data_IF_630125660387
#
_entry.id   IF_630125660387
#
_cell.length_a   1.000
_cell.length_b   1.000
_cell.length_c   1.000
_cell.angle_alpha   90.00
_cell.angle_beta   90.00
_cell.angle_gamma   90.00
#
_symmetry.space_group_name_H-M   'P 1'
#
loop_
_entity.id
_entity.type
_entity.pdbx_description
1 polymer ?
#
# COMPACT_ATOMS: atom_id res chain seq x y z
N UNK A 1 -8.30 -1.56 -18.22
CA UNK A 1 -8.15 -0.64 -16.88
C UNK A 1 -7.45 -0.62 -15.79
N UNK A 2 -6.97 -1.19 -15.44
CA UNK A 2 -5.29 -1.16 -14.15
C UNK A 2 -4.16 -0.85 -15.22
N UNK A 3 -3.60 -1.47 -16.14
CA UNK A 3 -2.81 -1.42 -17.12
C UNK A 3 -2.95 0.22 -17.62
N UNK A 4 -3.89 0.68 -18.12
CA UNK A 4 -4.38 1.78 -18.23
C UNK A 4 -3.84 3.22 -17.47
N UNK A 5 -4.10 2.77 -16.21
CA UNK A 5 -4.06 3.60 -15.21
C UNK A 5 -2.94 3.96 -15.01
N UNK A 6 -2.35 3.03 -14.50
CA UNK A 6 -0.76 2.82 -14.19
C UNK A 6 0.59 2.46 -15.36
N UNK A 7 -0.26 2.28 -16.31
CA UNK A 7 1.20 2.69 -17.65
C UNK A 7 1.99 3.67 -17.78
N UNK A 8 1.97 4.65 -17.08
CA UNK A 8 2.94 6.10 -17.06
C UNK A 8 3.24 6.30 -15.42
N UNK A 9 3.19 4.93 -14.68
CA UNK A 9 3.79 5.16 -13.46
C UNK A 9 5.15 4.77 -13.68
N UNK A 10 6.02 4.88 -12.76
CA UNK A 10 7.57 4.93 -12.61
C UNK A 10 7.58 3.17 -12.14
N UNK A 11 8.29 2.19 -12.73
CA UNK A 11 9.06 0.78 -12.19
C UNK A 11 7.40 0.01 -12.39
N UNK A 12 6.63 0.14 -13.72
CA UNK A 12 5.30 -0.52 -13.37
C UNK A 12 5.79 -1.79 -14.01
N UNK A 13 5.42 -3.09 -13.48
CA UNK A 13 5.71 -4.28 -14.16
C UNK A 13 5.28 -4.68 -15.45
N UNK A 14 6.37 -5.23 -16.29
CA UNK A 14 5.81 -5.93 -17.15
C UNK A 14 4.94 -6.84 -17.57
N UNK A 15 4.91 -7.53 -16.37
CA UNK A 15 4.36 -8.59 -16.12
C UNK A 15 3.18 -8.61 -14.90
N UNK A 16 2.49 -7.56 -15.19
CA UNK A 16 1.52 -6.95 -14.25
C UNK A 16 0.18 -8.26 -14.02
N UNK A 17 0.02 -9.51 -14.83
CA UNK A 17 -1.02 -9.39 -14.96
C UNK A 17 -0.52 -11.29 -14.10
N UNK A 18 0.42 -11.59 -14.40
CA UNK A 18 1.09 -12.47 -13.15
C UNK A 18 0.68 -12.29 -12.25
N UNK A 19 1.17 -10.79 -11.24
CA UNK A 19 1.05 -10.36 -9.99
C UNK A 19 0.04 -10.20 -9.63
N UNK A 20 -1.20 -9.77 -10.27
CA UNK A 20 -2.84 -9.89 -10.07
C UNK A 20 -2.99 -10.99 -10.33
N UNK A 21 -2.69 -12.26 -10.85
CA UNK A 21 -3.16 -13.68 -10.84
C UNK A 21 -2.83 -14.57 -9.34
N UNK A 22 -1.57 -13.88 -8.98
CA UNK A 22 -0.94 -14.36 -7.75
C UNK A 22 -2.13 -14.76 -6.78
N UNK A 23 -1.60 -16.17 -5.55
CA UNK A 23 -2.40 -16.09 -4.61
C UNK A 23 -2.20 -15.31 -3.57
N UNK A 24 -0.94 -14.17 -3.67
CA UNK A 24 -1.02 -13.50 -2.46
C UNK A 24 -1.64 -12.09 -2.73
N UNK A 25 -2.02 -11.97 -3.90
CA UNK A 25 -3.33 -10.45 -4.71
C UNK A 25 -4.33 -11.03 -4.12
N UNK A 26 -4.78 -10.51 -2.75
CA UNK A 26 -6.36 -10.76 -2.11
C UNK A 26 -7.25 -9.89 -2.94
N UNK A 27 -7.21 -9.07 -4.16
CA UNK A 27 -7.57 -8.72 -4.99
C UNK A 27 -7.39 -7.27 -5.11
N UNK A 28 -7.89 -6.39 -6.14
CA UNK A 28 -7.96 -5.23 -6.72
C UNK A 28 -8.93 -4.57 -6.33
N UNK A 29 -9.29 -3.66 -5.34
CA UNK A 29 -10.85 -2.98 -4.93
C UNK A 29 -10.87 -1.64 -5.67
N UNK A 30 -12.10 -1.07 -6.04
CA UNK A 30 -12.25 0.14 -6.58
C UNK A 30 -13.48 0.95 -5.45
N UNK A 31 -13.77 1.54 -5.43
CA UNK A 31 -14.77 2.83 -4.51
C UNK A 31 -14.67 3.68 -5.36
N UNK A 32 -16.17 3.98 -5.66
CA UNK A 32 -17.28 4.56 -6.56
C UNK A 32 -18.29 5.40 -5.32
N UNK A 33 -18.83 7.04 -5.82
CA UNK A 33 -19.89 7.34 -5.30
C UNK A 33 -20.93 6.37 -5.34
N UNK A 34 -22.19 6.24 -4.63
CA UNK A 34 -23.51 5.24 -5.16
C UNK A 34 -24.36 5.81 -6.46
N UNK A 35 -23.86 7.14 -6.68
CA UNK A 35 -24.47 7.99 -8.14
C UNK A 35 -23.93 7.14 -9.16
N UNK A 36 -22.68 6.85 -9.02
CA UNK A 36 -21.58 6.66 -10.22
C UNK A 36 -21.67 5.06 -10.60
N UNK A 37 -21.48 4.26 -9.12
CA UNK A 37 -21.76 3.26 -9.43
C UNK A 37 -23.12 2.56 -10.04
N UNK A 38 -24.39 3.08 -9.61
CA UNK A 38 -25.20 2.84 -10.57
C UNK A 38 -25.27 3.47 -11.85
N UNK A 39 -24.26 4.10 -12.76
CA UNK A 39 -24.52 4.37 -13.72
C UNK A 39 -23.10 3.92 -14.64
N UNK A 40 -22.44 2.98 -14.21
CA UNK A 40 -20.85 2.88 -14.33
C UNK A 40 -20.72 1.29 -14.77
N UNK A 41 -20.45 1.21 -16.26
CA UNK A 41 -20.04 -0.37 -16.56
C UNK A 41 -18.96 -0.53 -16.88
N UNK A 42 -18.30 -1.44 -15.78
CA UNK A 42 -16.81 -2.27 -15.90
C UNK A 42 -16.57 -1.96 -17.31
N UNK A 43 -17.54 -3.11 -17.88
CA UNK A 43 -16.95 -3.98 -19.23
C UNK A 43 -16.98 -2.92 -20.54
N UNK A 44 -17.66 -1.89 -20.52
CA UNK A 44 -17.21 -0.52 -21.59
C UNK A 44 -15.56 -0.42 -21.51
N UNK A 45 -15.22 -0.52 -20.12
CA UNK A 45 -13.82 0.08 -19.57
C UNK A 45 -12.96 1.83 -19.74
N UNK A 46 -14.51 2.22 -20.03
CA UNK A 46 -14.79 3.72 -19.08
C UNK A 46 -14.07 3.51 -17.36
N UNK A 47 -13.88 4.93 -17.26
CA UNK A 47 -13.25 5.17 -15.79
C UNK A 47 -14.09 5.54 -15.79
N UNK A 48 -15.07 5.96 -14.67
CA UNK A 48 -16.18 7.08 -13.69
C UNK A 48 -15.16 8.45 -13.68
N UNK A 49 -16.00 9.41 -13.54
CA UNK A 49 -15.59 10.85 -13.06
C UNK A 49 -14.75 10.59 -12.07
N UNK A 50 -15.31 9.87 -10.67
CA UNK A 50 -14.68 9.79 -9.50
C UNK A 50 -14.54 8.68 -8.92
N UNK A 51 -13.08 8.29 -8.17
CA UNK A 51 -12.52 6.93 -8.07
C UNK A 51 -11.69 6.88 -6.96
N UNK A 52 -11.44 6.15 -6.47
CA UNK A 52 -10.07 5.58 -5.97
C UNK A 52 -10.26 4.11 -5.71
N UNK A 53 -8.85 3.48 -6.16
CA UNK A 53 -8.28 1.70 -6.48
C UNK A 53 -7.33 1.61 -5.81
N UNK A 54 -7.58 0.29 -5.32
CA UNK A 54 -6.42 -0.02 -5.28
C UNK A 54 -5.72 -1.59 -4.47
N UNK A 55 -4.84 -2.62 -4.66
CA UNK A 55 -4.85 -3.55 -4.79
C UNK A 55 -4.04 -4.18 -3.33
N UNK A 56 -4.32 -5.13 -2.91
CA UNK A 56 -4.00 -5.76 -1.37
C UNK A 56 -3.29 -6.89 -1.77
N UNK A 57 -1.84 -7.03 -1.17
CA UNK A 57 -0.94 -8.12 -0.87
C UNK A 57 -0.81 -8.71 0.67
N UNK A 58 -1.12 -10.27 0.51
CA UNK A 58 -0.94 -10.30 1.64
C UNK A 58 0.41 -11.38 2.32
N UNK A 59 1.14 -10.39 3.25
CA UNK A 59 2.69 -10.66 3.37
C UNK A 59 2.55 -11.48 4.41
N UNK A 60 1.57 -12.23 5.37
CA UNK A 60 1.46 -13.47 6.33
C UNK A 60 1.81 -14.51 5.99
N UNK A 61 1.40 -15.44 4.41
CA UNK A 61 1.82 -16.46 4.25
C UNK A 61 2.90 -16.17 3.50
N UNK A 62 4.22 -15.02 3.50
CA UNK A 62 5.20 -15.14 3.25
C UNK A 62 6.46 -15.27 4.57
N UNK A 63 6.15 -13.59 5.14
CA UNK A 63 6.94 -13.89 6.47
C UNK A 63 6.16 -13.26 7.79
N UNK A 64 7.00 -13.45 8.94
CA UNK A 64 5.80 -12.66 9.88
C UNK A 64 7.05 -12.22 10.97
N UNK A 65 6.94 -10.49 11.03
CA UNK A 65 7.26 -9.68 12.05
C UNK A 65 7.41 -9.89 13.05
N UNK A 66 7.81 -9.47 14.23
CA UNK A 66 8.03 -9.34 15.52
C UNK A 66 8.99 -8.12 16.36
N UNK A 67 8.41 -7.07 16.88
CA UNK A 67 8.78 -6.17 17.49
C UNK A 67 9.55 -6.37 18.26
N UNK A 68 10.98 -6.35 18.50
CA UNK A 68 11.92 -6.36 19.61
C UNK A 68 12.70 -5.47 20.15
N UNK A 69 12.91 -5.16 21.36
CA UNK A 69 14.09 -4.62 21.86
C UNK A 69 12.96 -3.15 22.66
N UNK A 70 12.12 -3.49 22.45
CA UNK A 70 11.10 -1.98 23.39
C UNK A 70 11.32 -2.23 25.10
N UNK A 71 11.78 -1.79 25.65
CA UNK A 71 11.30 -1.13 27.13
C UNK A 71 10.35 -2.22 27.42
N UNK A 72 10.18 -2.95 28.99
CA UNK A 72 8.87 -3.38 29.62
C UNK A 72 8.00 -2.54 29.80
N UNK A 73 8.24 -1.44 30.15
CA UNK A 73 7.65 -0.45 31.02
C UNK A 73 6.55 0.05 29.28
N UNK A 74 7.36 0.38 28.26
CA UNK A 74 6.72 0.45 26.93
C UNK A 74 5.67 -0.78 26.39
N UNK A 75 5.82 -1.76 27.00
CA UNK A 75 5.20 -3.17 26.51
C UNK A 75 4.12 -3.09 27.41
N UNK A 76 4.32 -3.16 29.03
CA UNK A 76 3.20 -2.86 29.86
C UNK A 76 2.47 -1.90 29.72
N UNK A 77 2.78 -0.83 28.91
CA UNK A 77 2.30 0.32 28.54
C UNK A 77 1.07 -0.14 27.26
N UNK A 78 1.56 -0.62 26.32
CA UNK A 78 0.89 -0.93 25.09
C UNK A 78 -0.17 -2.23 25.64
N UNK A 79 0.31 -3.14 26.17
CA UNK A 79 -0.88 -4.08 27.02
C UNK A 79 -1.98 -3.35 27.96
N UNK A 80 -1.37 -2.44 28.63
CA UNK A 80 -2.85 -1.50 29.43
C UNK A 80 -3.87 -0.82 28.35
N UNK A 81 -3.33 -0.31 27.33
CA UNK A 81 -3.92 0.57 26.34
C UNK A 81 -5.04 -0.53 25.56
N UNK A 82 -4.77 -2.17 25.36
CA UNK A 82 -4.84 -3.30 24.75
C UNK A 82 -6.43 -3.27 25.73
N UNK A 83 -6.10 -3.50 27.06
CA UNK A 83 -7.27 -4.33 28.03
C UNK A 83 -8.09 -3.00 28.19
N UNK A 84 -7.47 -2.13 27.92
CA UNK A 84 -8.60 -0.45 28.38
C UNK A 84 -9.59 -0.97 27.28
N UNK A 85 -9.05 -0.86 25.91
CA UNK A 85 -10.15 -0.29 24.63
C UNK A 85 -10.62 -1.71 24.70
N UNK A 86 -10.51 -3.05 24.98
CA UNK A 86 -11.43 -4.00 25.17
C UNK A 86 -12.21 -4.12 26.21
N UNK A 87 -12.05 -3.44 27.54
CA UNK A 87 -13.53 -2.94 28.51
C UNK A 87 -14.01 -1.72 28.08
N UNK A 88 -13.70 -0.71 27.20
CA UNK A 88 -14.27 0.01 27.17
C UNK A 88 -14.33 0.50 25.94
N UNK A 89 -15.06 -0.07 24.56
CA UNK A 89 -14.59 -0.03 23.50
C UNK A 89 -15.38 1.43 23.05
N UNK A 90 -16.66 1.77 23.57
CA UNK A 90 -16.93 2.74 23.78
C UNK A 90 -16.00 3.96 23.70
N UNK A 91 -15.24 4.43 24.29
CA UNK A 91 -14.29 5.44 24.08
C UNK A 91 -13.17 5.37 23.21
N UNK A 92 -13.68 4.01 22.27
CA UNK A 92 -12.42 4.40 20.69
C UNK A 92 -10.76 4.70 20.92
N UNK A 93 -10.65 4.03 21.84
CA UNK A 93 -9.06 4.29 22.21
C UNK A 93 -8.33 3.56 21.04
N UNK A 94 -7.67 4.64 20.38
CA UNK A 94 -6.40 3.82 19.38
C UNK A 94 -5.52 2.87 20.44
N UNK A 95 -5.86 2.26 20.35
CA UNK A 95 -4.85 0.70 20.94
C UNK A 95 -3.70 0.00 19.71
N UNK A 96 -2.77 -0.02 20.54
CA UNK A 96 -1.36 -0.20 19.84
C UNK A 96 -1.70 -1.92 19.67
N UNK A 97 -1.98 -2.46 18.11
CA UNK A 97 -2.21 -4.29 18.27
C UNK A 97 -0.96 -4.95 19.03
N UNK A 98 -0.76 -6.14 19.26
CA UNK A 98 -0.12 -7.29 19.68
C UNK A 98 0.97 -7.36 18.61
N UNK A 99 1.95 -6.27 17.89
CA UNK A 99 2.63 -6.29 17.59
C UNK A 99 4.21 -7.29 17.89
N UNK A 100 4.31 -7.38 19.14
CA UNK A 100 5.17 -8.19 20.12
C UNK A 100 5.13 -9.78 19.71
N UNK A 101 4.14 -9.73 19.28
CA UNK A 101 4.43 -11.84 19.00
C UNK A 101 4.28 -11.43 17.19
N UNK A 102 4.46 -13.34 16.61
CA UNK A 102 4.51 -12.92 15.35
C UNK A 102 3.57 -12.54 14.66
N UNK A 103 3.50 -11.46 13.66
CA UNK A 103 2.19 -10.93 12.88
C UNK A 103 2.77 -10.64 11.70
N UNK A 104 1.79 -10.57 10.70
CA UNK A 104 2.54 -10.26 8.86
C UNK A 104 0.80 -9.08 8.77
N UNK A 105 1.37 -8.36 7.40
CA UNK A 105 0.86 -7.54 7.62
C UNK A 105 -0.17 -7.45 5.92
N UNK A 106 -0.91 -6.54 5.51
CA UNK A 106 -1.31 -5.99 4.55
C UNK A 106 -0.92 -5.12 3.98
N UNK A 107 0.11 -5.20 2.33
CA UNK A 107 0.73 -4.14 1.97
C UNK A 107 -0.26 -3.89 0.64
N UNK A 108 -0.50 -2.25 0.39
CA UNK A 108 -1.12 -1.81 -0.36
C UNK A 108 -0.31 -1.33 -1.57
N UNK A 109 -0.80 -2.07 -2.78
CA UNK A 109 0.15 -1.42 -4.10
C UNK A 109 -1.04 -1.08 -5.20
N UNK A 110 -0.53 -0.50 -6.07
CA UNK A 110 -1.28 0.06 -7.19
C UNK A 110 -2.52 1.12 -6.65
N UNK A 111 -1.98 2.17 -5.73
CA UNK A 111 -3.10 2.74 -5.09
C UNK A 111 -3.02 4.45 -6.57
N UNK A 112 -4.33 4.45 -6.47
CA UNK A 112 -4.72 5.93 -7.53
C UNK A 112 -6.10 6.20 -6.99
N UNK A 113 -6.10 7.24 -6.96
CA UNK A 113 -7.30 8.14 -7.06
C UNK A 113 -7.84 8.73 -8.14
N UNK A 114 -8.64 9.57 -8.68
CA UNK A 114 -9.34 10.60 -9.53
C UNK A 114 -10.23 10.96 -9.04
N UNK A 115 -10.87 12.45 -9.44
CA UNK A 115 -11.89 13.29 -9.48
C UNK A 115 -12.37 14.03 -7.60
N UNK A 116 -13.05 14.41 -7.99
CA UNK A 116 -13.36 15.57 -7.01
C UNK A 116 -12.94 14.65 -5.70
N UNK A 117 -13.78 14.04 -5.78
CA UNK A 117 -14.21 12.94 -4.31
C UNK A 117 -13.20 11.58 -4.24
N UNK A 118 -12.04 11.77 -5.12
CA UNK A 118 -11.31 10.63 -4.91
C UNK A 118 -10.58 10.89 -3.68
N UNK A 119 -10.15 11.60 -2.62
CA UNK A 119 -9.42 11.74 -1.35
C UNK A 119 -10.45 11.23 -0.48
N UNK A 120 -11.60 11.32 -0.55
CA UNK A 120 -12.73 10.89 0.57
C UNK A 120 -13.11 9.33 -0.23
N UNK A 121 -13.20 8.84 -1.28
CA UNK A 121 -13.15 7.55 -1.56
C UNK A 121 -11.88 6.91 -1.63
N UNK A 122 -10.75 7.20 -1.23
CA UNK A 122 -9.20 6.44 -1.28
C UNK A 122 -9.45 6.48 0.37
N UNK A 123 -9.82 7.53 1.23
CA UNK A 123 -10.25 6.98 2.83
C UNK A 123 -10.92 6.30 3.19
N UNK A 124 -12.19 6.04 2.69
CA UNK A 124 -13.17 5.16 2.68
C UNK A 124 -12.37 3.64 2.41
N UNK A 125 -11.76 3.91 1.41
CA UNK A 125 -10.85 2.29 0.90
C UNK A 125 -10.01 1.91 1.73
N UNK A 126 -9.16 2.83 2.24
CA UNK A 126 -8.51 2.27 3.16
C UNK A 126 -8.73 2.11 4.45
N UNK A 127 -9.82 2.73 4.92
CA UNK A 127 -10.82 1.84 6.22
C UNK A 127 -11.62 0.39 5.97
N UNK A 128 -12.11 0.33 5.10
CA UNK A 128 -12.25 -1.01 4.17
C UNK A 128 -11.36 -2.27 4.53
N UNK A 129 -9.88 -1.67 4.02
CA UNK A 129 -9.06 -2.66 4.24
C UNK A 129 -8.61 -2.55 4.88
N UNK A 130 -8.45 -1.88 6.39
CA UNK A 130 -8.04 -1.92 7.74
C UNK A 130 -9.38 -2.43 8.56
N UNK A 131 -10.58 -2.97 8.09
CA UNK A 131 -11.21 -3.60 8.65
C UNK A 131 -11.40 -5.38 8.06
N UNK A 132 -10.66 -5.43 7.34
CA UNK A 132 -10.45 -6.54 6.14
C UNK A 132 -9.11 -7.18 7.55
N UNK A 133 -8.33 -6.44 7.14
CA UNK A 133 -6.71 -6.71 8.34
C UNK A 133 -7.18 -6.70 9.65
N UNK A 134 -8.05 -6.24 10.67
CA UNK A 134 -8.38 -5.94 11.55
C UNK A 134 -9.24 -7.58 11.68
N UNK A 135 -10.20 -8.13 10.99
CA UNK A 135 -10.43 -9.16 11.05
C UNK A 135 -9.88 -10.42 10.86
N UNK A 136 -8.70 -10.14 10.24
CA UNK A 136 -7.71 -11.39 9.60
C UNK A 136 -7.38 -11.81 10.90
N UNK A 137 -6.92 -13.27 10.96
CA UNK A 137 -6.02 -13.73 11.85
C UNK A 137 -4.76 -13.50 11.77
N UNK A 138 -3.68 -13.12 12.22
CA UNK A 138 -2.44 -12.53 12.27
C UNK A 138 -1.72 -11.61 11.51
N UNK A 139 -2.78 -10.86 10.86
CA UNK A 139 -2.46 -9.17 10.33
C UNK A 139 -2.81 -8.44 11.55
N UNK A 140 -1.89 -7.64 11.79
CA UNK A 140 -1.82 -6.31 12.54
C UNK A 140 -1.57 -4.85 12.43
N UNK A 141 -0.84 -4.64 10.82
CA UNK A 141 -0.90 -3.71 10.17
C UNK A 141 -1.14 -4.00 8.74
N UNK A 142 -1.48 -2.77 8.25
CA UNK A 142 -1.86 -2.39 6.94
C UNK A 142 -0.83 -1.31 6.74
N UNK A 143 0.07 -1.32 5.55
CA UNK A 143 1.46 -0.54 4.93
C UNK A 143 1.18 -0.58 3.38
N UNK A 144 1.13 0.73 3.11
CA UNK A 144 1.99 0.90 1.74
C UNK A 144 3.30 2.70 1.79
N UNK A 145 3.52 2.05 0.92
CA UNK A 145 4.96 2.80 -0.04
C UNK A 145 3.89 3.48 -1.21
N UNK A 146 4.23 4.99 -1.10
CA UNK A 146 4.38 5.98 -2.25
C UNK A 146 5.14 6.68 -2.17
N UNK A 147 5.62 7.40 -3.58
CA UNK A 147 6.37 8.28 -3.94
C UNK A 147 5.18 9.88 -3.34
N UNK A 148 6.89 10.21 -2.51
CA UNK A 148 6.72 11.23 -2.28
C UNK A 148 5.46 13.00 -2.91
N UNK A 149 5.63 12.84 -4.27
CA UNK A 149 4.50 13.75 -4.49
C UNK A 149 3.81 13.26 -5.26
N UNK A 150 3.20 11.65 -5.09
CA UNK A 150 2.23 11.28 -5.18
C UNK A 150 0.71 11.62 -4.52
N UNK A 151 -0.02 12.51 -5.29
CA UNK A 151 -1.05 12.85 -4.67
C UNK A 151 -2.39 12.11 -3.66
N UNK A 152 -2.02 10.48 -4.14
CA UNK A 152 -2.54 9.84 -3.12
C UNK A 152 -1.97 9.74 -1.34
N UNK A 153 -1.04 10.08 -1.72
CA UNK A 153 -0.30 10.07 -0.25
C UNK A 153 -1.22 11.46 0.68
N UNK A 154 -1.64 11.91 0.61
CA UNK A 154 -2.67 13.46 1.49
C UNK A 154 -3.29 12.53 1.84
N UNK A 155 -4.57 11.20 1.23
CA UNK A 155 -5.41 10.61 1.17
C UNK A 155 -5.28 9.31 2.31
N UNK A 156 -3.68 8.62 2.31
CA UNK A 156 -4.17 7.79 3.03
C UNK A 156 -3.77 8.32 4.29
N UNK A 157 -4.66 7.19 5.17
CA UNK A 157 -4.32 7.58 6.63
C UNK A 157 -3.26 6.59 7.18
N UNK A 158 -2.30 7.44 7.61
CA UNK A 158 -1.30 6.72 8.11
C UNK A 158 -0.49 6.98 10.08
N UNK A 159 0.18 6.57 10.22
CA UNK A 159 0.60 6.88 11.42
C UNK A 159 2.15 7.60 11.48
N UNK A 160 1.93 8.80 12.08
CA UNK A 160 3.32 9.76 11.38
C UNK A 160 4.67 9.27 12.12
N UNK A 161 4.08 8.46 13.31
CA UNK A 161 4.98 7.84 13.75
C UNK A 161 6.03 6.57 12.98
N UNK A 162 5.30 6.09 12.19
CA UNK A 162 5.50 4.95 11.70
C UNK A 162 5.90 5.52 10.14
N UNK A 163 5.95 6.42 10.01
CA UNK A 163 5.97 6.62 8.61
C UNK A 163 6.89 7.39 8.39
N UNK A 164 7.77 6.81 7.54
CA UNK A 164 9.32 7.73 6.99
C UNK A 164 9.10 8.18 5.43
N UNK A 165 9.53 9.48 5.48
CA UNK A 165 9.68 9.89 4.35
C UNK A 165 10.98 10.27 3.04
N UNK A 166 11.97 9.35 4.69
CA UNK A 166 13.13 9.50 3.53
C UNK A 166 13.83 8.29 3.52
N UNK A 167 12.73 7.26 2.34
CA UNK A 167 13.15 6.17 1.24
C UNK A 167 14.19 6.42 -0.09
N UNK A 168 15.08 5.83 0.54
CA UNK A 168 16.33 5.80 -0.89
C UNK A 168 15.83 4.47 -2.07
N UNK A 169 15.63 4.50 -3.16
CA UNK A 169 15.00 3.13 -4.09
C UNK A 169 16.78 3.75 -4.94
N UNK A 170 17.38 1.80 -4.21
CA UNK A 170 19.06 1.37 -5.21
C UNK A 170 18.38 0.61 -6.07
N UNK A 171 18.56 0.96 -7.69
CA UNK A 171 17.60 0.13 -8.50
C UNK A 171 18.97 -0.31 -9.35
N UNK A 172 19.21 -1.61 -9.36
CA UNK A 172 20.59 -2.02 -10.59
C UNK A 172 19.78 -2.85 -11.72
N UNK A 173 20.30 -1.79 -12.54
CA UNK A 173 19.72 -2.35 -13.81
C UNK A 173 20.60 -3.91 -13.88
N UNK A 174 19.78 -5.31 -14.23
CA UNK A 174 20.44 -6.61 -14.05
C UNK A 174 20.24 -7.13 -15.69
N UNK A 175 20.00 -6.33 -16.34
CA UNK A 175 20.11 -6.60 -18.00
C UNK A 175 21.62 -6.57 -18.35
N UNK A 176 22.27 -7.35 -18.79
CA UNK A 176 23.86 -7.13 -19.47
C UNK A 176 23.49 -7.10 -20.92
N UNK A 177 23.39 -5.76 -21.38
CA UNK A 177 24.26 -5.35 -23.10
C UNK A 177 25.24 -5.96 -22.71
N UNK A 178 26.17 -7.34 -22.61
CA UNK A 178 27.45 -7.61 -22.87
C UNK A 178 28.09 -6.51 -23.74
N UNK A 179 28.48 -5.54 -23.69
CA UNK A 179 29.09 -4.60 -24.50
C UNK A 179 29.97 -3.40 -24.06
N UNK A 180 31.02 -3.11 -23.14
CA UNK A 180 31.43 -1.90 -22.70
C UNK A 180 30.80 -0.71 -22.08
N UNK A 181 30.33 -0.74 -21.18
CA UNK A 181 29.57 0.52 -19.98
C UNK A 181 30.52 0.24 -18.98
N UNK A 182 31.24 0.95 -18.35
CA UNK A 182 31.73 1.26 -17.24
C UNK A 182 31.04 1.04 -15.90
N UNK A 183 31.85 0.20 -15.32
CA UNK A 183 31.36 0.18 -13.81
C UNK A 183 30.04 1.00 -13.27
N UNK A 184 30.29 2.55 -13.52
CA UNK A 184 29.38 2.96 -12.93
C UNK A 184 27.82 3.60 -13.31
N UNK A 185 27.48 2.67 -14.61
CA UNK A 185 26.04 2.81 -15.20
C UNK A 185 25.24 1.51 -15.12
N UNK A 186 25.62 0.90 -14.60
CA UNK A 186 24.98 -0.20 -13.38
C UNK A 186 23.52 0.02 -12.84
N UNK A 187 23.77 1.51 -12.31
CA UNK A 187 22.92 1.64 -10.95
C UNK A 187 21.54 2.87 -12.16
N UNK A 188 20.42 2.42 -11.93
CA UNK A 188 19.46 3.35 -12.77
C UNK A 188 19.51 4.60 -11.65
N UNK A 189 19.71 5.91 -12.18
CA UNK A 189 19.82 6.81 -11.93
C UNK A 189 18.09 7.10 -12.14
N UNK A 190 17.25 8.07 -11.45
CA UNK A 190 15.97 8.48 -11.24
C UNK A 190 15.93 9.19 -12.68
N UNK A 191 15.35 8.83 -13.95
CA UNK A 191 15.73 9.64 -14.89
C UNK A 191 15.00 10.54 -14.84
N UNK A 192 15.54 11.79 -15.08
CA UNK A 192 15.34 13.33 -14.67
C UNK A 192 14.37 13.89 -15.95
N UNK A 193 13.92 12.40 -16.89
CA UNK A 193 12.85 12.53 -18.35
C UNK A 193 11.81 11.90 -17.47
N UNK A 194 11.48 11.49 -16.43
CA UNK A 194 10.36 11.04 -15.54
C UNK A 194 9.55 11.68 -14.86
N UNK A 195 8.63 12.51 -15.63
CA UNK A 195 7.67 13.68 -15.09
C UNK A 195 6.52 12.85 -14.50
N UNK A 196 6.72 11.59 -14.00
CA UNK A 196 5.75 10.88 -13.09
C UNK A 196 5.76 11.27 -12.00
N UNK A 197 4.76 11.33 -11.26
CA UNK A 197 4.50 11.76 -9.77
C UNK A 197 4.50 10.47 -8.95
N UNK A 198 4.13 9.30 -10.01
CA UNK A 198 3.36 7.93 -9.40
C UNK A 198 4.29 6.85 -9.84
N UNK A 199 4.83 6.61 -8.43
CA UNK A 199 5.74 5.79 -8.38
C UNK A 199 4.73 3.98 -8.20
N UNK A 200 5.26 2.73 -8.52
CA UNK A 200 4.40 1.98 -8.76
C UNK A 200 5.48 0.99 -8.21
N UNK A 201 5.01 1.15 -6.18
CA UNK A 201 5.93 -0.19 -5.82
C UNK A 201 5.24 -1.89 -5.95
N UNK A 202 6.30 -3.04 -6.43
CA UNK A 202 6.11 -4.15 -6.68
C UNK A 202 5.86 -4.57 -5.33
N UNK A 203 4.48 -5.31 -5.07
CA UNK A 203 4.92 -5.95 -3.69
C UNK A 203 5.27 -7.19 -3.50
N UNK A 204 5.50 -8.10 -4.42
CA UNK A 204 6.70 -8.84 -4.45
C UNK A 204 8.54 -8.46 -3.67
N UNK A 205 9.13 -7.32 -3.48
CA UNK A 205 9.68 -6.53 -3.33
C UNK A 205 10.10 -6.16 -1.94
N UNK A 206 8.81 -6.50 -1.25
CA UNK A 206 8.25 -6.14 0.02
C UNK A 206 8.55 -7.41 0.87
#
# INVERSE_FOLDING_TARGET
MYCTLFSNSEFFPKDIGALLLNKLNLGTFITLSKKDYANWDPENGDLPSSFSICSIWNTKEVFRLQMKGVSSLTHAACLGTRIVDAMFPWLKIPSIPNVFKNFGFYFLYGLHMQGEDGSRLMKSLCKCVHNMARSDHGCRAVVAEVGQMDPVREAIPHWGRFSWDEDIWCIKKLQEDLENTSCDDHWLTPSSKSHSKIIFVDPRDV
#
